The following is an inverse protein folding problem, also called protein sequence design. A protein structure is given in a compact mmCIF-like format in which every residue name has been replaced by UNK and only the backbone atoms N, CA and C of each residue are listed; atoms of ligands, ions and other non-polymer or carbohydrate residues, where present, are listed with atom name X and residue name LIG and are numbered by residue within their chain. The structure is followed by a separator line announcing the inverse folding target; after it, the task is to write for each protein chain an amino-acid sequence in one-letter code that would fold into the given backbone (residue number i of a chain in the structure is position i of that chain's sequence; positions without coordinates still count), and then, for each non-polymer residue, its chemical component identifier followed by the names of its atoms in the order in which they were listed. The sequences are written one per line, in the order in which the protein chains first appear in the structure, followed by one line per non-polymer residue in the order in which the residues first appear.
data_IF_567007049466
#
_entry.id   IF_567007049466
#
_cell.length_a   1.000
_cell.length_b   1.000
_cell.length_c   1.000
_cell.angle_alpha   90.00
_cell.angle_beta   90.00
_cell.angle_gamma   90.00
#
_symmetry.space_group_name_H-M   'P 1'
#
loop_
_entity.id
_entity.type
_entity.pdbx_description
1 polymer ?
#
# COMPACT_ATOMS: atom_id res chain seq x y z
N UNK A 1 -23.46 -3.88 15.96
CA UNK A 1 -22.12 -3.94 16.27
C UNK A 1 -21.63 -2.45 17.17
N UNK A 2 -21.95 -2.28 18.05
CA UNK A 2 -20.91 -1.19 18.72
C UNK A 2 -19.90 -1.10 19.06
N UNK A 3 -18.80 -0.17 17.86
CA UNK A 3 -17.63 -0.13 17.75
C UNK A 3 -17.10 0.58 19.20
N UNK A 4 -15.97 0.66 19.65
CA UNK A 4 -15.18 1.69 20.34
C UNK A 4 -15.57 2.83 19.81
N UNK A 5 -15.37 3.97 20.57
CA UNK A 5 -15.19 5.27 20.19
C UNK A 5 -13.40 5.08 19.95
N UNK A 6 -13.06 5.30 18.33
CA UNK A 6 -11.73 5.28 18.10
C UNK A 6 -10.90 6.75 19.35
N UNK A 7 -9.57 6.34 19.79
CA UNK A 7 -8.37 7.12 20.46
C UNK A 7 -8.18 7.91 19.79
N UNK A 8 -8.67 9.32 20.10
CA UNK A 8 -7.81 10.27 19.30
C UNK A 8 -6.45 10.78 20.12
N UNK A 9 -5.22 11.22 19.17
CA UNK A 9 -4.34 10.79 19.62
C UNK A 9 -3.62 12.65 19.63
N UNK A 10 -3.31 13.50 20.53
CA UNK A 10 -2.34 14.68 20.31
C UNK A 10 -1.44 14.40 20.19
N UNK A 11 -0.45 15.34 19.84
CA UNK A 11 0.69 15.70 20.72
C UNK A 11 0.96 15.62 21.73
N UNK A 12 0.48 16.09 22.26
CA UNK A 12 0.28 16.10 23.97
C UNK A 12 0.42 14.97 25.19
N UNK A 13 -0.64 14.04 24.05
CA UNK A 13 -1.68 12.88 25.06
C UNK A 13 -0.13 12.00 25.04
N UNK A 14 -0.51 11.24 25.94
CA UNK A 14 0.03 9.74 25.99
C UNK A 14 -1.12 8.49 25.69
N UNK A 15 -0.47 8.01 24.71
CA UNK A 15 -0.97 6.45 24.62
C UNK A 15 -0.60 5.24 25.66
N UNK A 16 -1.90 4.98 27.10
CA UNK A 16 -0.65 4.33 27.68
C UNK A 16 -0.52 2.70 27.02
N UNK A 17 -0.74 2.44 25.91
CA UNK A 17 -0.54 1.00 25.31
C UNK A 17 1.23 1.52 24.80
N UNK A 18 1.59 3.05 24.58
CA UNK A 18 3.05 2.86 24.43
C UNK A 18 3.60 4.32 24.74
N UNK A 19 3.46 4.09 26.35
CA UNK A 19 3.61 5.06 27.22
C UNK A 19 5.25 4.70 27.29
N UNK A 20 5.67 3.47 27.07
CA UNK A 20 7.39 3.27 27.36
C UNK A 20 7.89 2.80 26.45
N UNK A 21 8.35 3.62 25.42
CA UNK A 21 9.26 3.24 24.37
C UNK A 21 11.02 2.17 24.78
N UNK A 22 11.40 1.73 24.21
CA UNK A 22 12.49 1.22 24.41
C UNK A 22 13.58 1.22 22.71
N UNK A 23 15.04 0.97 23.18
CA UNK A 23 15.41 0.83 22.14
C UNK A 23 16.31 -0.35 22.23
N UNK A 24 16.99 -1.53 21.24
CA UNK A 24 17.60 -2.66 21.87
C UNK A 24 18.40 -2.57 20.47
N UNK A 25 18.51 -2.04 19.40
CA UNK A 25 19.30 -2.01 18.25
C UNK A 25 19.65 -0.34 17.84
N UNK A 26 21.21 0.05 18.00
CA UNK A 26 21.49 1.40 17.71
C UNK A 26 22.89 0.92 17.12
N UNK A 27 22.66 1.25 15.66
CA UNK A 27 24.00 0.89 15.09
C UNK A 27 24.31 2.01 13.34
N UNK A 28 25.51 2.28 13.58
CA UNK A 28 25.92 3.13 12.27
C UNK A 28 25.52 1.77 11.19
N UNK A 29 24.75 2.25 9.91
CA UNK A 29 24.93 1.50 8.63
C UNK A 29 25.13 2.39 7.56
N UNK A 30 25.63 1.85 6.03
CA UNK A 30 25.99 2.21 5.40
C UNK A 30 25.30 1.63 3.54
N UNK A 31 24.13 0.54 3.82
CA UNK A 31 23.59 0.29 2.49
C UNK A 31 22.07 0.39 3.21
N UNK A 32 21.51 1.21 1.81
CA UNK A 32 21.89 1.75 0.89
C UNK A 32 22.60 3.16 1.42
N UNK A 33 22.82 3.56 1.91
CA UNK A 33 23.58 4.75 2.11
C UNK A 33 23.72 4.99 3.55
N UNK A 34 25.01 5.47 3.87
CA UNK A 34 25.51 6.17 5.40
C UNK A 34 24.24 6.56 6.02
N UNK A 35 23.90 5.65 7.39
CA UNK A 35 22.69 6.41 8.16
C UNK A 35 22.79 5.61 9.55
N UNK A 36 22.36 6.01 10.78
CA UNK A 36 22.32 5.42 12.10
C UNK A 36 21.20 5.16 11.82
N UNK A 37 20.84 3.71 12.16
CA UNK A 37 19.91 2.88 12.62
C UNK A 37 19.60 2.36 14.08
N UNK A 38 17.90 2.75 14.47
CA UNK A 38 17.73 3.00 15.63
C UNK A 38 16.54 1.64 15.68
N UNK A 39 16.24 0.96 16.55
CA UNK A 39 15.42 -0.15 16.32
C UNK A 39 14.88 -0.10 18.15
N UNK A 40 13.21 -0.44 18.40
CA UNK A 40 13.04 -0.82 19.22
C UNK A 40 11.64 -1.00 19.41
N UNK A 41 10.81 -1.02 20.54
CA UNK A 41 9.82 -1.12 20.57
C UNK A 41 8.66 -0.43 22.04
N UNK A 42 7.47 -0.79 22.28
CA UNK A 42 7.13 -0.54 23.16
C UNK A 42 6.68 -1.68 24.02
N UNK A 43 7.01 -1.03 25.47
CA UNK A 43 6.92 -2.20 26.44
C UNK A 43 5.66 -3.31 26.71
N UNK A 44 5.39 -4.20 26.93
CA UNK A 44 4.07 -4.77 27.13
C UNK A 44 3.54 -4.68 26.09
N UNK A 45 3.32 -4.70 24.50
CA UNK A 45 3.18 -4.84 23.18
C UNK A 45 4.41 -5.64 22.27
N UNK A 46 3.77 -6.07 21.52
CA UNK A 46 4.53 -6.88 20.00
C UNK A 46 4.64 -5.49 18.76
N UNK A 47 4.50 -4.13 19.25
CA UNK A 47 4.81 -2.85 18.75
C UNK A 47 6.30 -2.81 18.27
N UNK A 48 6.97 -2.55 17.19
CA UNK A 48 8.27 -2.18 16.67
C UNK A 48 8.40 -1.53 16.00
N UNK A 49 9.40 -0.64 16.24
CA UNK A 49 9.54 0.77 15.27
C UNK A 49 10.97 0.63 14.39
N UNK A 50 11.58 1.28 14.02
CA UNK A 50 12.87 1.21 12.80
C UNK A 50 12.59 2.99 12.87
N UNK A 51 14.05 3.33 12.64
CA UNK A 51 14.39 4.66 12.82
C UNK A 51 15.76 4.79 11.93
N UNK A 52 15.58 5.64 11.14
CA UNK A 52 16.95 5.53 10.17
C UNK A 52 17.28 7.18 9.54
N UNK A 53 18.55 7.40 10.51
CA UNK A 53 18.69 9.02 10.80
C UNK A 53 19.73 9.26 9.75
N UNK A 54 19.47 10.33 9.03
CA UNK A 54 20.73 10.91 8.12
C UNK A 54 22.25 11.32 8.65
N UNK A 55 22.95 11.45 8.13
CA UNK A 55 24.38 11.85 9.12
C UNK A 55 24.16 13.17 9.14
N UNK A 56 24.83 13.95 10.61
CA UNK A 56 24.08 15.10 11.00
C UNK A 56 24.56 16.17 9.65
N UNK A 57 25.62 16.51 9.25
CA UNK A 57 25.65 17.26 8.01
C UNK A 57 24.97 17.53 6.95
N UNK A 58 24.15 16.49 6.61
CA UNK A 58 22.58 15.74 5.68
C UNK A 58 21.44 16.54 6.56
N UNK A 59 21.30 16.32 7.73
CA UNK A 59 19.88 16.59 8.38
C UNK A 59 19.30 17.65 8.29
N UNK A 60 18.19 17.66 7.94
CA UNK A 60 17.50 19.02 7.41
C UNK A 60 16.18 19.33 8.32
N UNK A 61 16.23 18.68 9.84
CA UNK A 61 14.97 18.75 11.05
C UNK A 61 13.60 18.50 10.18
N UNK A 62 13.51 16.94 9.51
CA UNK A 62 12.53 16.37 9.03
C UNK A 62 12.33 15.32 9.58
N UNK A 63 11.24 14.57 8.60
CA UNK A 63 11.05 12.82 9.43
C UNK A 63 9.84 12.73 8.01
N UNK A 64 10.32 11.44 7.34
CA UNK A 64 9.57 11.07 6.56
C UNK A 64 8.87 9.33 7.13
N UNK A 65 8.03 9.47 7.48
CA UNK A 65 7.13 7.74 8.07
C UNK A 65 6.18 7.32 6.73
N UNK A 66 6.43 6.29 6.70
CA UNK A 66 6.02 5.20 5.99
C UNK A 66 5.28 4.19 6.61
N UNK A 67 3.82 4.44 6.35
CA UNK A 67 2.85 3.34 6.75
C UNK A 67 2.25 2.32 5.78
N UNK A 68 2.13 1.17 5.93
CA UNK A 68 1.68 -0.08 5.14
C UNK A 68 0.82 -1.14 5.75
N UNK A 69 0.29 -1.38 5.74
CA UNK A 69 -0.82 -2.23 6.76
C UNK A 69 -0.44 -3.73 6.89
N UNK A 70 0.66 -4.14 6.29
CA UNK A 70 1.69 -5.73 5.87
C UNK A 70 2.78 -5.55 6.56
N UNK A 71 2.49 -6.07 8.18
CA UNK A 71 3.83 -6.39 8.69
C UNK A 71 4.64 -7.83 7.97
N UNK A 72 5.32 -7.82 7.55
CA UNK A 72 5.80 -8.99 7.25
C UNK A 72 6.62 -9.57 8.26
N UNK A 73 7.26 -9.07 9.53
CA UNK A 73 7.91 -9.10 10.16
C UNK A 73 7.22 -8.44 11.55
N UNK A 74 7.32 -9.29 12.80
CA UNK A 74 7.03 -8.57 14.24
C UNK A 74 7.90 -8.22 14.57
N UNK A 75 9.25 -8.53 14.48
CA UNK A 75 10.23 -7.93 15.16
C UNK A 75 10.98 -6.58 14.65
N UNK A 76 10.74 -6.09 13.72
CA UNK A 76 11.17 -5.09 12.47
C UNK A 76 10.34 -4.72 11.87
N UNK A 77 10.29 -3.14 11.02
CA UNK A 77 9.86 -2.55 10.28
C UNK A 77 9.04 -3.85 9.65
N UNK A 78 8.05 -3.12 8.57
CA UNK A 78 6.60 -3.76 7.70
C UNK A 78 7.44 -4.27 6.60
N UNK A 79 8.67 -4.03 6.21
CA UNK A 79 9.16 -4.75 4.98
C UNK A 79 10.88 -4.73 5.43
N UNK A 80 11.08 -5.49 4.78
CA UNK A 80 12.61 -6.29 4.56
C UNK A 80 13.49 -4.75 4.22
N UNK A 81 14.53 -4.21 4.33
CA UNK A 81 15.24 -3.24 3.75
C UNK A 81 15.49 -3.66 2.14
N UNK A 82 15.42 -4.29 1.74
CA UNK A 82 15.70 -5.19 0.35
C UNK A 82 14.20 -4.21 -0.30
N UNK A 83 13.29 -4.44 0.09
CA UNK A 83 12.40 -3.75 -0.57
C UNK A 83 11.90 -2.35 -0.34
N UNK A 84 12.19 -1.66 0.67
CA UNK A 84 12.77 -0.25 0.97
C UNK A 84 13.97 0.19 -0.06
N UNK A 85 14.91 -0.60 -0.21
CA UNK A 85 15.40 -0.34 -1.74
C UNK A 85 15.64 -0.44 -2.42
N UNK A 86 14.51 -1.95 -2.76
CA UNK A 86 13.82 -1.72 -4.45
C UNK A 86 12.49 -0.60 -4.59
N UNK A 87 12.19 -0.21 -3.57
CA UNK A 87 11.35 0.90 -4.05
C UNK A 87 11.69 2.62 -3.65
N UNK A 88 13.04 2.35 -3.78
CA UNK A 88 14.01 3.92 -3.14
C UNK A 88 13.44 4.57 -1.87
N UNK A 89 12.49 4.63 -1.14
CA UNK A 89 12.49 5.07 -0.02
C UNK A 89 12.94 5.55 0.71
N UNK A 90 14.04 4.75 1.15
CA UNK A 90 14.39 4.92 2.68
C UNK A 90 15.71 5.68 1.68
N UNK A 91 16.58 5.17 0.81
CA UNK A 91 17.59 5.67 -0.25
C UNK A 91 17.33 7.30 -0.53
N UNK A 92 16.14 7.88 -1.15
CA UNK A 92 15.63 9.31 -1.36
C UNK A 92 15.16 9.97 -0.04
N UNK A 93 15.19 9.34 0.93
CA UNK A 93 14.75 10.10 2.14
C UNK A 93 15.70 10.39 3.32
N UNK A 94 16.81 9.19 3.26
CA UNK A 94 18.31 9.77 3.78
C UNK A 94 18.93 11.03 2.51
N UNK A 95 18.83 10.65 1.65
CA UNK A 95 19.91 11.88 0.58
C UNK A 95 18.82 13.49 0.45
N UNK A 96 17.39 12.84 0.81
CA UNK A 96 16.90 14.37 1.41
C UNK A 96 17.00 14.93 2.08
N UNK A 97 17.31 14.49 3.31
CA UNK A 97 18.32 15.05 4.80
C UNK A 97 16.83 14.82 5.82
N UNK A 98 16.03 13.65 5.74
CA UNK A 98 14.88 13.32 6.69
C UNK A 98 15.23 12.15 7.07
N UNK A 99 15.22 11.98 8.37
CA UNK A 99 15.31 10.57 8.76
C UNK A 99 13.64 10.02 8.28
N UNK A 100 14.17 8.44 8.06
CA UNK A 100 13.18 7.73 7.49
C UNK A 100 12.39 6.82 9.03
N UNK A 101 11.45 6.57 8.70
CA UNK A 101 10.43 6.10 10.12
C UNK A 101 8.96 5.04 9.33
N UNK A 102 9.58 3.52 9.90
CA UNK A 102 8.26 2.58 9.90
C UNK A 102 8.18 2.13 11.08
N UNK A 103 6.89 1.38 11.31
CA UNK A 103 6.48 0.50 12.14
C UNK A 103 5.86 -1.00 11.54
N UNK A 104 6.32 -1.63 12.39
CA UNK A 104 4.90 -3.30 12.39
C UNK A 104 3.47 -2.84 12.44
N UNK A 105 3.08 -1.74 12.75
CA UNK A 105 1.67 -1.53 13.03
C UNK A 105 1.35 -2.13 14.50
N UNK A 106 2.12 -2.50 15.17
CA UNK A 106 1.57 -3.13 16.43
C UNK A 106 1.53 -4.74 16.74
N UNK A 107 2.09 -5.10 15.67
CA UNK A 107 2.64 -6.43 15.39
C UNK A 107 1.15 -7.64 14.99
N UNK A 108 0.39 -7.00 15.57
CA UNK A 108 -1.07 -8.04 15.26
C UNK A 108 -2.15 -7.61 14.94
N UNK A 109 -1.80 -7.04 13.41
CA UNK A 109 -3.04 -6.68 12.98
C UNK A 109 -4.28 -7.35 12.02
N UNK A 110 -3.78 -8.93 12.49
CA UNK A 110 -4.58 -9.50 11.57
C UNK A 110 -5.86 -9.99 13.17
N UNK A 111 -5.06 -9.63 14.34
CA UNK A 111 -5.70 -10.37 15.12
C UNK A 111 -7.02 -9.56 15.21
N UNK A 112 -8.57 -10.38 15.19
CA UNK A 112 -9.68 -9.78 15.55
C UNK A 112 -10.01 -9.54 17.33
N UNK A 113 -9.00 -9.77 17.83
CA UNK A 113 -9.48 -9.17 19.36
C UNK A 113 -8.46 -8.00 19.74
N UNK A 114 -7.87 -7.55 18.91
CA UNK A 114 -7.50 -6.25 19.13
C UNK A 114 -7.68 -4.85 19.04
N UNK A 115 -7.41 -4.25 18.70
CA UNK A 115 -8.34 -2.93 18.89
C UNK A 115 -7.39 -2.36 17.40
N UNK A 116 -8.87 -2.59 16.14
CA UNK A 116 -7.96 -1.76 14.97
C UNK A 116 -7.29 -0.75 14.91
N UNK A 117 -7.47 0.28 16.19
CA UNK A 117 -6.79 1.99 15.75
C UNK A 117 -5.14 1.42 16.30
N UNK A 118 -4.96 0.39 16.67
CA UNK A 118 -3.49 0.13 17.14
C UNK A 118 -2.86 0.12 15.61
N UNK A 119 -3.09 -0.46 14.98
CA UNK A 119 -2.22 -0.97 13.42
C UNK A 119 -3.04 0.05 12.51
N UNK A 120 -4.34 1.14 12.64
CA UNK A 120 -4.34 1.88 11.81
C UNK A 120 -3.73 3.33 11.95
N UNK A 121 -3.18 3.67 13.24
CA UNK A 121 -2.66 4.86 13.60
C UNK A 121 -2.04 4.67 14.82
N UNK A 122 -2.62 4.57 15.71
CA UNK A 122 -1.85 3.96 17.07
C UNK A 122 -0.29 4.14 17.63
N UNK A 123 -0.21 2.56 16.67
CA UNK A 123 1.11 2.46 16.70
C UNK A 123 2.58 3.52 15.80
N UNK A 124 1.85 3.96 15.09
CA UNK A 124 2.57 5.32 13.95
C UNK A 124 2.51 6.65 14.80
N UNK A 125 1.53 6.85 15.52
CA UNK A 125 1.28 7.94 15.99
C UNK A 125 2.57 8.15 17.51
N UNK A 126 2.35 6.85 18.24
CA UNK A 126 3.83 6.71 19.16
C UNK A 126 4.92 6.78 18.85
N UNK A 127 5.49 6.18 17.63
CA UNK A 127 6.38 5.85 16.86
C UNK A 127 6.92 7.38 16.37
N UNK A 128 6.06 8.35 16.00
CA UNK A 128 6.54 9.71 15.38
C UNK A 128 6.42 10.86 16.36
N UNK A 129 5.94 10.55 17.90
CA UNK A 129 6.30 11.20 19.04
C UNK A 129 7.84 10.91 19.72
N UNK A 130 8.18 9.27 19.37
CA UNK A 130 9.74 9.34 19.96
C UNK A 130 10.61 8.87 19.01
N UNK A 131 10.25 9.38 18.04
CA UNK A 131 11.28 9.91 16.75
C UNK A 131 12.11 11.41 16.65
N UNK A 132 10.73 11.85 17.30
CA UNK A 132 11.47 13.51 17.49
C UNK A 132 12.25 13.80 18.91
N UNK A 133 11.76 12.92 20.06
CA UNK A 133 12.55 12.73 20.85
C UNK A 133 14.20 12.20 20.65
N UNK A 134 14.32 10.96 19.89
CA UNK A 134 15.32 10.59 19.48
C UNK A 134 15.98 11.62 18.36
N UNK A 135 15.46 12.01 17.90
CA UNK A 135 16.84 13.29 16.72
C UNK A 135 16.88 13.89 17.54
N UNK A 136 16.33 14.77 19.04
CA UNK A 136 17.30 15.72 19.63
C UNK A 136 18.19 15.21 20.35
N UNK A 137 18.09 14.13 20.62
CA UNK A 137 19.52 13.29 21.05
C UNK A 137 20.51 12.75 20.34
N UNK A 138 19.98 12.26 19.22
CA UNK A 138 20.97 11.64 18.04
C UNK A 138 21.17 13.35 17.19
N UNK A 139 21.31 14.35 17.56
CA UNK A 139 21.73 15.53 16.95
C UNK A 139 22.29 16.87 17.85
N UNK A 140 21.89 15.83 18.90
CA UNK A 140 22.55 17.02 20.58
C UNK A 140 22.02 18.17 20.73
N UNK A 141 20.89 18.41 19.85
CA UNK A 141 20.03 19.99 19.79
C UNK A 141 18.51 19.63 20.14
N UNK A 142 17.64 20.85 20.88
CA UNK A 142 16.93 21.02 21.10
C UNK A 142 15.98 21.70 19.62
N UNK A 143 14.54 20.66 19.08
CA UNK A 143 14.33 21.16 17.85
C UNK A 143 13.21 20.26 18.00
N UNK A 144 12.85 20.54 17.00
CA UNK A 144 10.84 19.98 16.59
C UNK A 144 10.64 19.76 14.99
N UNK A 145 11.63 18.21 14.85
CA UNK A 145 11.35 17.79 13.30
C UNK A 145 9.94 17.85 13.26
N UNK A 146 9.95 18.11 11.32
CA UNK A 146 8.62 18.12 10.51
C UNK A 146 8.57 16.72 10.02
N UNK A 147 7.19 16.48 10.44
CA UNK A 147 6.99 14.86 10.25
C UNK A 147 5.62 14.52 9.24
N UNK A 148 6.47 14.09 8.48
CA UNK A 148 5.36 13.69 7.13
C UNK A 148 5.02 12.40 6.99
N UNK A 149 3.49 12.16 6.78
CA UNK A 149 3.10 10.41 7.21
C UNK A 149 2.88 10.43 5.59
N UNK A 150 3.09 9.13 5.01
CA UNK A 150 2.64 8.71 3.70
C UNK A 150 2.40 7.06 3.35
N UNK A 151 1.86 7.05 2.49
CA UNK A 151 1.37 5.70 2.38
C UNK A 151 0.94 4.98 0.93
N UNK A 152 1.12 4.13 0.33
CA UNK A 152 0.39 3.76 -0.61
C UNK A 152 -0.82 2.68 -0.39
N UNK A 153 -2.01 2.73 -1.15
CA UNK A 153 -2.64 1.45 -1.02
C UNK A 153 -3.18 1.37 0.29
N UNK A 154 -3.18 0.39 1.35
CA UNK A 154 -3.86 -0.37 2.56
C UNK A 154 -3.42 0.84 3.19
N UNK A 155 -1.78 1.44 2.92
CA UNK A 155 -0.99 2.49 3.72
C UNK A 155 -1.61 4.26 3.29
N UNK A 156 -2.72 4.18 2.38
CA UNK A 156 -3.49 5.60 2.38
C UNK A 156 -4.13 5.47 3.43
N UNK A 157 -4.71 4.35 3.64
CA UNK A 157 -6.23 4.12 4.43
C UNK A 157 -5.24 4.44 5.58
N UNK A 158 -4.12 4.04 5.97
CA UNK A 158 -3.67 4.34 7.59
C UNK A 158 -3.28 5.97 7.25
N UNK A 159 -2.65 6.14 6.59
CA UNK A 159 -2.65 7.86 6.24
C UNK A 159 -3.89 8.95 6.59
N UNK A 160 -4.89 8.44 5.90
CA UNK A 160 -6.27 9.02 6.30
C UNK A 160 -6.46 9.19 7.40
N UNK A 161 -6.18 7.68 8.23
CA UNK A 161 -6.68 7.21 9.56
C UNK A 161 -6.04 8.21 10.31
N UNK A 162 -4.76 8.32 9.91
CA UNK A 162 -4.19 9.07 10.96
C UNK A 162 -4.52 10.90 10.82
N UNK A 163 -4.60 11.20 9.72
CA UNK A 163 -4.78 12.21 9.82
C UNK A 163 -6.72 12.93 9.85
N UNK A 164 -7.46 11.99 10.32
CA UNK A 164 -8.61 12.11 11.12
C UNK A 164 -8.92 11.94 12.54
N UNK A 165 -8.03 10.80 13.02
CA UNK A 165 -7.77 10.53 14.17
C UNK A 165 -6.55 11.33 15.29
N UNK A 166 -5.78 12.05 14.76
CA UNK A 166 -4.47 12.30 15.29
C UNK A 166 -4.17 14.18 14.84
N UNK A 167 -3.53 15.28 15.80
CA UNK A 167 -3.17 16.24 15.99
C UNK A 167 -2.37 16.75 16.43
N UNK A 168 -1.15 17.65 16.04
CA UNK A 168 -0.29 18.06 16.68
C UNK A 168 1.02 16.86 16.06
N UNK A 169 0.92 15.25 15.37
CA UNK A 169 1.59 14.33 15.30
C UNK A 169 2.57 14.89 14.21
N UNK A 170 1.65 14.56 13.08
CA UNK A 170 2.51 15.18 11.99
C UNK A 170 2.11 16.66 11.59
N UNK A 171 3.54 17.23 10.25
CA UNK A 171 2.77 18.75 10.14
C UNK A 171 2.37 18.62 8.17
N UNK A 172 1.88 17.25 7.73
CA UNK A 172 1.83 16.74 6.48
C UNK A 172 1.04 15.32 6.31
N UNK A 173 0.29 14.65 5.47
CA UNK A 173 -0.15 13.57 4.99
C UNK A 173 0.03 13.52 3.59
N UNK A 174 0.57 12.72 2.75
CA UNK A 174 0.38 12.12 1.52
C UNK A 174 -0.11 10.67 1.53
N UNK A 175 -1.61 10.41 1.30
CA UNK A 175 -2.17 9.45 0.55
C UNK A 175 -2.07 8.74 -0.76
N UNK A 176 -1.65 8.28 -1.35
CA UNK A 176 -1.63 8.11 -2.58
C UNK A 176 -2.29 6.59 -2.71
N UNK A 177 -2.52 6.19 -4.02
CA UNK A 177 -3.16 5.03 -4.53
C UNK A 177 -4.29 4.68 -3.88
N UNK A 178 -5.22 5.25 -3.33
CA UNK A 178 -6.02 4.66 -2.37
C UNK A 178 -6.80 3.61 -3.16
N UNK A 179 -7.17 2.07 -2.20
CA UNK A 179 -7.72 1.64 -2.39
C UNK A 179 -9.43 1.96 -2.65
N UNK A 180 -10.60 2.26 -3.46
CA UNK A 180 -11.78 2.39 -2.74
C UNK A 180 -12.69 1.35 -3.78
N UNK A 181 -13.99 1.61 -2.71
CA UNK A 181 -15.01 0.17 -3.29
C UNK A 181 -15.05 -0.48 -4.42
N UNK A 182 -14.55 0.78 -5.45
CA UNK A 182 -14.94 0.50 -6.99
C UNK A 182 -13.58 -0.10 -6.84
N UNK A 183 -12.52 -0.44 -6.55
CA UNK A 183 -11.62 -0.73 -6.77
C UNK A 183 -11.11 -2.04 -7.09
N UNK A 184 -12.20 -3.56 -6.23
CA UNK A 184 -12.22 -4.72 -6.73
C UNK A 184 -13.17 -4.79 -7.47
N UNK A 185 -14.48 -4.39 -7.70
CA UNK A 185 -14.92 -4.23 -9.16
C UNK A 185 -14.75 -4.31 -10.87
N UNK A 186 -14.03 -2.61 -10.16
CA UNK A 186 -13.14 -2.45 -11.24
C UNK A 186 -11.83 -3.74 -12.09
N UNK A 187 -11.52 -3.74 -10.71
CA UNK A 187 -10.05 -4.77 -10.90
C UNK A 187 -10.49 -6.00 -11.49
N UNK A 188 -11.36 -6.84 -10.41
CA UNK A 188 -11.76 -7.92 -10.50
C UNK A 188 -12.83 -8.09 -11.46
N UNK A 189 -13.64 -7.63 -12.18
CA UNK A 189 -14.89 -7.73 -13.05
C UNK A 189 -13.98 -6.99 -14.36
N UNK A 190 -14.33 -5.88 -14.77
CA UNK A 190 -14.02 -4.63 -15.74
C UNK A 190 -12.97 -5.42 -16.16
N UNK A 191 -11.95 -5.31 -15.57
CA UNK A 191 -10.47 -5.44 -16.58
C UNK A 191 -10.50 -6.66 -17.15
N UNK A 192 -11.11 -7.98 -16.10
CA UNK A 192 -11.15 -8.84 -16.39
C UNK A 192 -11.78 -9.67 -17.73
N UNK A 193 -13.07 -8.92 -17.30
CA UNK A 193 -13.94 -8.55 -18.49
C UNK A 193 -13.43 -8.22 -19.91
N UNK A 194 -13.20 -7.43 -19.73
CA UNK A 194 -12.39 -6.77 -21.38
C UNK A 194 -10.76 -7.19 -21.74
N UNK A 195 -10.15 -8.04 -20.32
CA UNK A 195 -8.72 -8.64 -20.96
C UNK A 195 -9.27 -10.18 -22.15
N UNK A 196 -10.84 -10.40 -21.50
CA UNK A 196 -11.02 -11.60 -22.06
C UNK A 196 -11.38 -11.22 -23.37
N UNK A 197 -12.00 -10.16 -23.82
CA UNK A 197 -13.31 -10.05 -24.88
C UNK A 197 -12.15 -8.95 -25.44
N UNK A 198 -11.59 -8.36 -25.58
CA UNK A 198 -9.65 -8.00 -26.38
C UNK A 198 -9.35 -8.70 -26.90
N UNK A 199 -8.31 -9.68 -25.93
CA UNK A 199 -7.62 -10.55 -26.16
C UNK A 199 -7.54 -11.82 -27.53
N UNK A 200 -9.33 -11.90 -27.61
CA UNK A 200 -8.91 -12.95 -28.58
C UNK A 200 -9.05 -12.36 -29.72
N UNK A 201 -8.90 -11.38 -30.04
CA UNK A 201 -8.67 -11.04 -31.96
C UNK A 201 -7.45 -9.93 -32.01
N UNK A 202 -6.63 -9.92 -30.77
CA UNK A 202 -5.82 -9.37 -30.77
C UNK A 202 -5.90 -7.55 -30.88
N UNK A 203 -7.03 -7.33 -29.75
CA UNK A 203 -7.38 -5.96 -29.51
C UNK A 203 -6.73 -5.05 -28.94
N UNK A 204 -6.34 -5.24 -28.35
CA UNK A 204 -5.25 -4.75 -26.83
C UNK A 204 -3.93 -4.03 -27.72
N UNK A 205 -3.51 -4.37 -28.62
CA UNK A 205 -2.37 -4.12 -29.56
C UNK A 205 -3.22 -2.52 -30.20
N UNK A 206 -4.17 -3.01 -31.08
CA UNK A 206 -5.05 -2.32 -31.94
C UNK A 206 -5.32 -0.81 -31.32
N UNK A 207 -5.55 -0.98 -30.19
CA UNK A 207 -6.13 0.06 -29.26
C UNK A 207 -4.72 1.09 -28.81
N UNK A 208 -3.74 0.25 -28.49
CA UNK A 208 -2.06 1.09 -28.18
C UNK A 208 -2.07 1.92 -29.36
N UNK A 209 -1.85 0.98 -30.66
CA UNK A 209 -1.33 1.58 -31.91
C UNK A 209 -2.42 2.80 -32.38
N UNK A 210 -3.49 2.75 -31.91
CA UNK A 210 -4.32 3.59 -32.39
C UNK A 210 -4.22 5.12 -31.39
N UNK A 211 -3.58 4.89 -30.65
CA UNK A 211 -3.54 6.38 -29.38
C UNK A 211 -1.57 6.73 -29.24
N UNK A 212 -0.96 5.76 -30.19
CA UNK A 212 0.32 5.74 -30.33
C UNK A 212 0.83 7.19 -30.73
N UNK A 213 1.47 7.71 -31.38
CA UNK A 213 2.06 9.15 -32.13
C UNK A 213 1.85 8.87 -33.34
N UNK A 214 0.95 9.12 -34.30
CA UNK A 214 0.81 8.66 -35.46
C UNK A 214 -0.06 8.10 -35.98
N UNK A 215 -0.87 7.67 -35.07
CA UNK A 215 -1.92 6.45 -34.91
C UNK A 215 -3.79 7.30 -35.12
N UNK A 216 -4.35 6.90 -34.94
CA UNK A 216 -5.43 6.98 -35.93
C UNK A 216 -6.53 8.40 -34.88
N UNK A 217 -5.92 8.01 -33.29
CA UNK A 217 -6.82 8.64 -32.36
C UNK A 217 -8.10 8.33 -32.11
N UNK A 218 -8.58 7.22 -32.80
CA UNK A 218 -9.99 6.28 -32.89
C UNK A 218 -9.75 4.66 -32.73
N UNK A 219 -9.79 3.81 -31.72
CA UNK A 219 -9.47 2.39 -32.06
C UNK A 219 -10.90 1.99 -32.45
N UNK A 220 -12.24 2.49 -31.96
CA UNK A 220 -13.62 1.75 -32.25
C UNK A 220 -14.20 1.44 -33.61
N UNK A 221 -13.64 2.07 -34.59
CA UNK A 221 -13.73 1.41 -36.23
C UNK A 221 -13.32 0.05 -36.05
N UNK A 222 -12.76 -0.61 -35.78
CA UNK A 222 -11.46 -1.86 -35.60
C UNK A 222 -12.50 -2.92 -34.54
N UNK A 223 -13.16 -2.58 -33.68
CA UNK A 223 -13.90 -3.01 -32.72
C UNK A 223 -15.28 -3.05 -33.36
N UNK A 224 -15.72 -5.17 -32.40
CA UNK A 224 -16.97 -5.15 -32.69
C UNK A 224 -17.78 -4.34 -31.48
N UNK A 225 -18.86 -4.74 -31.56
CA UNK A 225 -20.44 -4.41 -30.21
C UNK A 225 -19.60 -4.78 -28.76
N UNK A 226 -18.94 -6.18 -28.44
CA UNK A 226 -18.47 -6.21 -27.28
C UNK A 226 -17.28 -6.22 -26.92
N UNK A 227 -16.08 -5.93 -27.92
CA UNK A 227 -15.37 -5.33 -27.46
C UNK A 227 -14.62 -3.83 -27.47
N UNK A 228 -15.61 -2.70 -28.32
CA UNK A 228 -16.54 -1.40 -28.81
C UNK A 228 -16.94 -1.10 -26.90
N UNK A 229 -17.63 -1.99 -26.07
CA UNK A 229 -18.76 -1.96 -24.42
C UNK A 229 -17.67 -1.94 -23.61
N UNK A 230 -16.94 -3.34 -24.01
CA UNK A 230 -16.06 -4.03 -22.56
C UNK A 230 -14.44 -2.77 -22.56
N UNK A 231 -14.32 -2.28 -23.95
CA UNK A 231 -13.62 -0.91 -23.87
C UNK A 231 -13.88 0.32 -23.47
N UNK A 232 -15.00 0.44 -23.40
CA UNK A 232 -15.49 2.01 -23.06
C UNK A 232 -16.03 1.70 -21.60
N UNK A 233 -16.16 0.77 -21.10
CA UNK A 233 -16.36 0.53 -19.63
C UNK A 233 -15.27 0.81 -18.84
N UNK A 234 -13.91 0.04 -19.43
CA UNK A 234 -12.73 0.18 -18.15
C UNK A 234 -12.19 1.87 -18.80
N UNK A 235 -12.02 2.70 -19.79
CA UNK A 235 -11.75 3.74 -19.94
C UNK A 235 -13.23 4.53 -18.94
N UNK A 236 -13.95 4.37 -18.74
CA UNK A 236 -14.84 5.11 -17.66
C UNK A 236 -14.32 4.73 -16.35
N UNK A 237 -14.05 4.10 -16.03
CA UNK A 237 -13.66 3.51 -14.61
C UNK A 237 -12.02 3.80 -14.54
N UNK A 238 -11.42 4.58 -15.71
CA UNK A 238 -10.26 5.09 -15.67
C UNK A 238 -9.04 4.78 -15.68
N UNK A 239 -8.86 3.88 -16.48
CA UNK A 239 -8.18 2.91 -17.81
C UNK A 239 -7.54 4.15 -18.51
N UNK A 240 -6.02 4.45 -18.39
CA UNK A 240 -5.36 5.32 -19.44
C UNK A 240 -5.55 4.71 -20.89
N UNK A 241 -5.78 5.49 -21.90
CA UNK A 241 -5.63 4.83 -23.32
C UNK A 241 -4.74 5.46 -24.19
N UNK A 242 -3.83 6.29 -23.69
CA UNK A 242 -3.04 7.29 -24.24
C UNK A 242 -1.68 6.82 -23.21
N UNK A 243 -0.55 6.28 -23.99
CA UNK A 243 0.56 5.43 -23.17
C UNK A 243 0.52 4.46 -22.32
N UNK A 244 -0.37 3.61 -22.57
CA UNK A 244 -0.66 2.62 -21.66
C UNK A 244 0.10 1.87 -21.48
N UNK A 245 0.93 1.75 -20.55
CA UNK A 245 1.80 0.90 -19.99
C UNK A 245 1.45 -0.39 -19.77
N UNK A 246 2.29 -1.02 -20.26
CA UNK A 246 1.28 -3.30 -19.74
C UNK A 246 -0.01 -3.24 -20.24
N UNK A 247 -0.42 -2.25 -21.61
CA UNK A 247 -1.71 -2.49 -22.54
C UNK A 247 -1.93 -4.05 -22.15
N UNK A 248 -0.87 -4.85 -22.87
CA UNK A 248 -0.73 -6.55 -22.83
C UNK A 248 -1.83 -7.04 -21.89
N UNK A 249 -1.38 -6.76 -20.77
CA UNK A 249 -2.05 -7.44 -19.48
C UNK A 249 -2.71 -6.54 -18.51
N UNK A 250 -3.32 -5.22 -18.89
CA UNK A 250 -3.92 -4.53 -18.09
C UNK A 250 -2.95 -4.65 -16.87
N UNK A 251 -2.21 -4.13 -16.42
CA UNK A 251 -1.14 -4.90 -15.18
C UNK A 251 -2.29 -5.74 -14.35
N UNK A 252 -2.42 -6.86 -14.79
CA UNK A 252 -3.27 -7.99 -14.16
C UNK A 252 -2.14 -8.93 -13.70
N UNK A 253 -0.83 -8.76 -13.61
CA UNK A 253 0.03 -9.17 -12.76
C UNK A 253 -0.46 -9.63 -11.03
N UNK A 254 -1.02 -8.36 -10.48
CA UNK A 254 -1.88 -8.53 -9.46
C UNK A 254 -2.89 -9.63 -8.86
N UNK A 255 -3.84 -10.15 -9.98
CA UNK A 255 -4.30 -11.44 -9.99
C UNK A 255 -4.03 -12.50 -10.00
N UNK A 256 -2.89 -12.88 -10.35
CA UNK A 256 -2.21 -14.23 -10.01
C UNK A 256 -1.92 -14.35 -8.81
N UNK A 257 -1.18 -13.09 -7.82
CA UNK A 257 -1.23 -13.50 -6.62
C UNK A 257 -2.71 -14.00 -5.79
N UNK A 258 -3.82 -13.41 -6.29
CA UNK A 258 -5.23 -13.65 -5.91
C UNK A 258 -5.73 -14.70 -6.51
N UNK A 259 -5.08 -14.82 -7.67
CA UNK A 259 -5.99 -16.71 -7.79
C UNK A 259 -4.93 -16.92 -6.97
N UNK A 260 -3.55 -16.90 -6.64
CA UNK A 260 -2.65 -18.31 -5.85
C UNK A 260 -3.52 -18.12 -4.23
N UNK A 261 -4.00 -17.30 -3.72
CA UNK A 261 -4.68 -17.32 -2.44
C UNK A 261 -6.30 -18.27 -2.46
N UNK A 262 -6.73 -17.93 -3.20
CA UNK A 262 -8.57 -18.45 -3.30
C UNK A 262 -8.24 -19.93 -3.08
N UNK A 263 -7.82 -20.84 -3.59
CA UNK A 263 -7.91 -22.00 -3.11
C UNK A 263 -7.11 -22.41 -1.23
N UNK A 264 -6.57 -21.50 -0.61
CA UNK A 264 -6.22 -21.51 0.58
C UNK A 264 -7.28 -21.06 1.57
N UNK A 265 -8.55 -20.14 1.01
CA UNK A 265 -9.45 -19.63 1.61
C UNK A 265 -10.82 -20.38 1.21
N UNK A 266 -10.62 -20.65 0.21
CA UNK A 266 -12.01 -21.78 -0.42
C UNK A 266 -11.39 -22.57 -1.15
N UNK A 267 -11.57 -24.09 -0.94
CA UNK A 267 -10.96 -25.26 -1.63
C UNK A 267 -11.61 -25.74 -2.98
N UNK A 268 -12.74 -25.09 -2.91
CA UNK A 268 -13.81 -26.43 -3.54
C UNK A 268 -13.98 -24.80 -4.66
N UNK A 269 -13.50 -23.87 -4.28
CA UNK A 269 -14.29 -22.65 -5.50
C UNK A 269 -14.05 -23.27 -6.83
N UNK A 270 -13.12 -23.63 -6.79
CA UNK A 270 -12.44 -24.39 -8.49
C UNK A 270 -13.52 -25.06 -9.16
N UNK A 271 -13.96 -26.23 -8.40
CA UNK A 271 -14.71 -27.17 -8.45
C UNK A 271 -16.42 -26.16 -9.13
N UNK A 272 -16.81 -25.84 -7.81
CA UNK A 272 -18.13 -24.84 -7.96
C UNK A 272 -18.12 -23.72 -8.69
N UNK A 273 -17.06 -23.22 -9.06
CA UNK A 273 -17.12 -21.92 -10.21
C UNK A 273 -17.31 -22.95 -11.54
N UNK A 274 -17.05 -24.15 -11.86
CA UNK A 274 -17.58 -24.63 -12.97
C UNK A 274 -18.65 -25.47 -13.31
N UNK A 275 -19.43 -26.17 -12.06
CA UNK A 275 -20.02 -27.03 -11.65
C UNK A 275 -21.56 -26.31 -11.31
N UNK A 276 -21.00 -25.35 -10.43
CA UNK A 276 -22.74 -25.09 -9.66
C UNK A 276 -23.29 -23.78 -10.27
N UNK A 277 -24.71 -23.65 -10.53
CA UNK A 277 -25.58 -22.91 -10.70
C UNK A 277 -25.17 -21.48 -10.21
N UNK A 278 -25.32 -20.61 -11.11
CA UNK A 278 -25.64 -19.16 -10.36
C UNK A 278 -23.41 -18.78 -11.21
N UNK A 279 -22.61 -19.16 -11.37
CA UNK A 279 -21.36 -19.56 -11.52
C UNK A 279 -21.54 -19.23 -13.09
N UNK A 280 -20.39 -18.22 -13.56
CA UNK A 280 -20.02 -18.19 -15.04
C UNK A 280 -20.22 -19.45 -15.71
N UNK A 281 -19.04 -20.38 -14.88
CA UNK A 281 -18.13 -21.15 -15.61
C UNK A 281 -19.55 -22.57 -15.44
N UNK A 282 -20.49 -22.59 -13.97
CA UNK A 282 -21.69 -23.24 -14.50
C UNK A 282 -22.97 -23.17 -15.53
N UNK A 283 -22.73 -22.08 -16.17
CA UNK A 283 -23.60 -21.65 -16.88
C UNK A 283 -23.02 -22.42 -18.46
N UNK A 284 -24.06 -23.23 -19.05
CA UNK A 284 -23.32 -24.07 -20.15
C UNK A 284 -23.17 -23.14 -21.53
N UNK A 285 -23.83 -22.44 -21.21
CA UNK A 285 -24.48 -20.98 -22.93
C UNK A 285 -23.67 -19.92 -22.29
N UNK A 286 -22.66 -20.25 -21.49
CA UNK A 286 -21.44 -19.23 -20.94
C UNK A 286 -19.87 -19.06 -21.97
N UNK A 287 -19.78 -17.85 -22.18
CA UNK A 287 -18.68 -18.13 -23.59
C UNK A 287 -17.47 -18.21 -23.02
N UNK A 288 -17.25 -18.19 -21.65
CA UNK A 288 -16.16 -18.92 -20.50
C UNK A 288 -15.63 -19.69 -20.84
N UNK A 289 -16.45 -20.95 -21.21
CA UNK A 289 -16.26 -22.44 -21.55
C UNK A 289 -15.01 -22.14 -23.19
N UNK A 290 -15.33 -21.19 -24.00
CA UNK A 290 -13.93 -21.38 -25.11
C UNK A 290 -12.85 -20.91 -24.63
N UNK A 291 -12.19 -20.16 -23.47
CA UNK A 291 -11.50 -19.82 -22.87
C UNK A 291 -11.06 -21.17 -21.71
N UNK A 292 -11.21 -21.80 -21.33
CA UNK A 292 -10.53 -23.37 -20.67
C UNK A 292 -9.73 -23.83 -21.19
N UNK A 293 -8.63 -23.40 -20.87
CA UNK A 293 -7.45 -24.92 -21.19
C UNK A 293 -7.68 -26.02 -20.35
#
# INVERSE_FOLDING_TARGET
MNFPKPLFVTGDSIDPDFAEPFVDIDEARNDPVPHRYVSGGFRGTKARFSFYFPPPEQYQERFFHNTYPMALSSDIGPFPIEFEVAMGDLGFTIASGAAYVQTNNGGEFRNPAVDPAIAAYRTNAAAAKFVRAMAQEVYGRAHRPFGYLFGGSGGAYQTIGAAENTDGIWDGFLPFVPGCDHAIPSMMSARMHALRELRRRNRLAVIADAYEPGGSGDPYPELNEAEAAAFREISLLGHPLKGWYGHETMDSGYFANIAGMIPAIDPTYAEDFWSKPGYLGGDPASTIHADRV
#
